data_IF_327581539775
#
_entry.id   IF_327581539775
#
_cell.length_a   1.000
_cell.length_b   1.000
_cell.length_c   1.000
_cell.angle_alpha   90.00
_cell.angle_beta   90.00
_cell.angle_gamma   90.00
#
_symmetry.space_group_name_H-M   'P 1'
#
loop_
_entity.id
_entity.type
_entity.pdbx_description
1 polymer ?
#
# COMPACT_ATOMS: atom_id res chain seq x y z
N UNK A 1 0.41 -19.02 -16.96
CA UNK A 1 -1.01 -18.53 -16.09
C UNK A 1 -0.75 -17.03 -15.42
N UNK A 2 -1.12 -15.80 -15.42
CA UNK A 2 -0.80 -15.06 -15.00
C UNK A 2 -1.79 -14.65 -13.48
N UNK A 3 -0.81 -14.71 -12.58
CA UNK A 3 -0.91 -15.24 -10.87
C UNK A 3 -1.32 -13.60 -10.59
N UNK A 4 -1.64 -12.53 -11.03
CA UNK A 4 -2.56 -11.25 -10.36
C UNK A 4 -4.00 -11.82 -10.68
N UNK A 5 -4.49 -13.05 -11.29
CA UNK A 5 -5.56 -13.20 -11.51
C UNK A 5 -6.30 -14.36 -10.07
N UNK A 6 -5.39 -14.69 -9.22
CA UNK A 6 -5.66 -15.41 -8.32
C UNK A 6 -6.21 -14.56 -6.80
N UNK A 7 -7.12 -14.43 -6.36
CA UNK A 7 -7.32 -12.92 -5.59
C UNK A 7 -6.68 -13.27 -4.34
N UNK A 8 -5.96 -14.31 -3.59
CA UNK A 8 -5.15 -13.89 -2.86
C UNK A 8 -4.09 -13.30 -3.04
N UNK A 9 -3.24 -13.78 -4.10
CA UNK A 9 -2.45 -13.42 -4.80
C UNK A 9 -2.27 -11.77 -5.55
N UNK A 10 -3.29 -11.31 -5.81
CA UNK A 10 -3.72 -10.06 -6.04
C UNK A 10 -3.65 -8.86 -4.62
N UNK A 11 -4.46 -9.17 -3.32
CA UNK A 11 -4.74 -8.92 -2.52
C UNK A 11 -2.58 -8.70 -1.54
N UNK A 12 -2.06 -9.92 -1.80
CA UNK A 12 -0.39 -9.95 -1.40
C UNK A 12 0.11 -8.81 -2.18
N UNK A 13 -0.13 -9.01 -3.75
CA UNK A 13 0.54 -8.10 -4.61
C UNK A 13 0.09 -6.44 -3.84
N UNK A 14 -0.96 -6.19 -4.04
CA UNK A 14 -1.76 -4.81 -3.53
C UNK A 14 -1.26 -4.32 -2.01
N UNK A 15 -1.19 -5.43 -1.09
CA UNK A 15 -0.09 -5.27 0.05
C UNK A 15 1.06 -5.04 -0.07
N UNK A 16 1.69 -5.39 -0.62
CA UNK A 16 3.39 -4.98 -1.55
C UNK A 16 3.39 -4.14 -1.68
N UNK A 17 2.69 -3.74 -2.76
CA UNK A 17 2.87 -2.20 -3.30
C UNK A 17 2.16 -0.69 -2.41
N UNK A 18 1.95 -1.26 -1.29
CA UNK A 18 1.10 0.07 -0.33
C UNK A 18 2.38 -0.14 0.32
N UNK A 19 2.93 -1.09 1.38
CA UNK A 19 4.07 -1.29 2.13
C UNK A 19 5.00 -0.39 1.55
N UNK A 20 5.40 -0.58 0.26
CA UNK A 20 7.13 -0.25 -0.32
C UNK A 20 6.38 1.61 -0.50
N UNK A 21 5.12 1.84 -1.13
CA UNK A 21 4.74 3.29 -0.61
C UNK A 21 4.84 3.96 0.52
N UNK A 22 4.37 3.12 1.57
CA UNK A 22 4.64 3.15 2.88
C UNK A 22 5.51 3.76 3.15
N UNK A 23 7.02 2.81 2.93
CA UNK A 23 8.49 3.38 3.30
C UNK A 23 8.68 4.53 2.71
N UNK A 24 8.45 4.71 1.07
CA UNK A 24 9.01 5.88 0.65
C UNK A 24 8.02 7.27 1.57
N UNK A 25 6.97 7.05 2.14
CA UNK A 25 6.57 8.06 3.09
C UNK A 25 6.64 8.45 4.10
N UNK A 26 7.22 7.64 4.87
CA UNK A 26 7.99 7.03 6.62
C UNK A 26 9.58 7.80 5.73
N UNK A 27 10.07 7.81 4.71
CA UNK A 27 11.33 7.70 4.41
C UNK A 27 10.90 9.74 3.80
N UNK A 28 10.94 10.40 3.73
CA UNK A 28 10.23 11.39 3.45
C UNK A 28 10.23 12.21 4.63
N UNK A 29 9.61 11.57 5.79
CA UNK A 29 9.19 12.28 7.05
C UNK A 29 10.33 12.49 7.57
N UNK A 30 11.00 11.59 7.84
CA UNK A 30 12.31 11.46 8.50
C UNK A 30 13.45 12.18 8.12
N UNK A 31 13.70 12.24 6.76
CA UNK A 31 14.32 13.35 5.78
C UNK A 31 14.06 14.65 6.13
N UNK A 32 12.64 15.25 6.74
CA UNK A 32 12.15 16.38 6.61
C UNK A 32 12.25 16.15 8.20
N UNK A 33 12.63 15.75 9.65
CA UNK A 33 12.77 15.77 11.04
C UNK A 33 13.24 16.64 11.20
N UNK A 34 14.23 17.59 10.73
CA UNK A 34 14.73 18.61 11.23
C UNK A 34 14.40 20.26 10.15
N UNK A 35 13.32 19.79 9.55
CA UNK A 35 12.96 20.93 8.88
C UNK A 35 11.78 21.79 9.20
N UNK A 36 11.89 22.90 9.73
CA UNK A 36 10.61 23.68 10.76
C UNK A 36 9.48 24.05 9.63
N UNK A 37 8.54 24.49 10.30
CA UNK A 37 7.17 23.97 9.82
C UNK A 37 7.00 22.93 9.14
N UNK A 38 7.62 21.66 9.24
CA UNK A 38 6.91 20.52 8.46
C UNK A 38 6.42 19.67 9.09
N UNK A 39 5.14 18.97 8.17
CA UNK A 39 3.90 18.75 8.72
C UNK A 39 4.11 17.23 7.99
N UNK A 40 3.72 16.08 9.28
CA UNK A 40 4.32 14.54 8.33
C UNK A 40 2.96 14.29 7.47
N UNK A 41 3.47 13.36 6.61
CA UNK A 41 2.34 12.88 6.00
C UNK A 41 2.16 11.30 6.17
N UNK A 42 0.76 10.47 6.04
CA UNK A 42 0.75 8.91 6.00
C UNK A 42 -0.12 8.44 4.49
N UNK A 43 -0.24 6.79 4.38
CA UNK A 43 -0.69 6.60 3.64
C UNK A 43 -1.90 6.29 4.38
N UNK A 44 -3.25 6.47 3.15
CA UNK A 44 -4.58 6.52 3.97
C UNK A 44 -4.16 4.63 4.18
N UNK A 45 -5.31 4.70 5.15
CA UNK A 45 -5.27 2.62 5.88
C UNK A 45 -5.76 1.99 4.92
N UNK A 46 -5.09 1.08 4.37
CA UNK A 46 -5.25 -0.39 3.74
C UNK A 46 -5.70 -1.58 4.66
N UNK A 47 -7.42 -1.60 4.83
CA UNK A 47 -7.78 -3.44 5.90
C UNK A 47 -7.46 -4.29 4.84
N UNK A 48 -5.88 -5.03 5.43
CA UNK A 48 -5.18 -5.87 4.12
C UNK A 48 -6.62 -7.21 4.47
N UNK A 49 -7.12 -7.69 5.79
CA UNK A 49 -8.18 -8.44 5.91
C UNK A 49 -9.41 -8.05 5.01
N UNK A 50 -9.77 -6.99 4.96
CA UNK A 50 -11.12 -6.91 3.58
C UNK A 50 -10.99 -6.74 2.58
N UNK A 51 -9.34 -6.32 2.15
CA UNK A 51 -9.58 -7.04 1.06
C UNK A 51 -9.19 -8.36 0.61
N UNK A 52 -8.32 -9.60 2.00
CA UNK A 52 -8.60 -11.20 1.51
C UNK A 52 -9.97 -11.29 1.63
N UNK A 53 -10.99 -11.07 2.30
CA UNK A 53 -12.32 -11.45 2.24
C UNK A 53 -13.16 -10.95 1.24
N UNK A 54 -13.14 -9.90 0.74
CA UNK A 54 -13.51 -9.31 -0.95
C UNK A 54 -12.59 -10.17 -1.79
N UNK A 55 -11.94 -10.98 -1.62
CA UNK A 55 -10.85 -12.09 -2.57
C UNK A 55 -11.98 -13.08 -2.36
N UNK A 56 -12.60 -13.54 -1.21
CA UNK A 56 -13.31 -14.70 -0.84
C UNK A 56 -14.65 -14.57 -1.45
N UNK A 57 -15.41 -13.63 -1.62
CA UNK A 57 -16.72 -13.29 -1.97
C UNK A 57 -16.57 -12.35 -3.57
N UNK A 58 -16.60 -13.71 -4.33
CA UNK A 58 -16.72 -13.21 -5.87
C UNK A 58 -17.49 -12.95 -5.98
N UNK A 59 -18.52 -11.38 -6.21
CA UNK A 59 -19.25 -11.12 -7.15
C UNK A 59 -18.86 -9.64 -7.37
N UNK A 60 -18.42 -8.94 -7.96
CA UNK A 60 -18.73 -7.96 -8.86
C UNK A 60 -18.16 -6.48 -7.91
N UNK A 61 -16.85 -6.18 -7.66
CA UNK A 61 -16.51 -5.08 -7.61
C UNK A 61 -15.57 -4.73 -8.44
N UNK A 62 -15.63 -4.65 -9.58
CA UNK A 62 -14.72 -3.80 -10.55
C UNK A 62 -14.79 -2.50 -9.61
N UNK A 63 -13.33 -2.15 -10.31
CA UNK A 63 -13.13 -0.57 -9.36
C UNK A 63 -14.44 0.30 -9.99
N UNK A 64 -14.62 1.05 -9.21
CA UNK A 64 -15.54 1.84 -9.97
C UNK A 64 -14.38 3.15 -10.11
N UNK A 65 -14.34 3.49 -11.21
CA UNK A 65 -13.47 4.41 -11.88
C UNK A 65 -14.74 5.48 -11.90
N UNK A 66 -14.75 6.27 -11.38
CA UNK A 66 -15.51 7.47 -11.49
C UNK A 66 -14.46 8.59 -12.33
N UNK A 67 -14.98 8.47 -13.90
CA UNK A 67 -14.33 9.24 -14.44
C UNK A 67 -14.62 10.64 -13.98
N UNK A 68 -14.19 11.59 -13.83
CA UNK A 68 -14.31 12.99 -14.14
C UNK A 68 -14.56 12.98 -15.72
N UNK A 69 -15.74 13.99 -16.43
CA UNK A 69 -16.32 14.22 -16.85
C UNK A 69 -15.57 15.85 -17.56
N UNK A 70 -14.47 15.70 -18.37
CA UNK A 70 -13.78 16.92 -18.77
C UNK A 70 -14.76 17.71 -19.43
N UNK A 71 -15.08 19.43 -19.14
CA UNK A 71 -15.83 20.61 -19.38
C UNK A 71 -15.14 21.11 -21.02
N UNK A 72 -13.38 20.67 -20.89
CA UNK A 72 -12.79 21.75 -21.47
C UNK A 72 -11.38 20.65 -21.92
N UNK A 73 -10.90 20.92 -23.77
CA UNK A 73 -9.73 19.84 -23.56
C UNK A 73 -8.37 20.73 -23.25
N UNK A 74 -8.21 20.33 -21.99
CA UNK A 74 -7.19 21.08 -21.33
C UNK A 74 -7.20 21.25 -19.61
N UNK A 75 -8.46 21.08 -19.38
CA UNK A 75 -8.83 21.84 -17.57
C UNK A 75 -8.48 19.99 -17.07
N UNK A 76 -8.00 18.89 -17.20
CA UNK A 76 -7.62 18.07 -16.42
C UNK A 76 -5.88 18.35 -16.80
N UNK A 77 -5.56 19.03 -17.07
CA UNK A 77 -3.50 18.92 -16.91
C UNK A 77 -3.14 18.70 -15.18
N UNK A 78 -3.36 16.90 -15.38
CA UNK A 78 -3.57 16.74 -14.01
C UNK A 78 -4.11 15.60 -13.98
N UNK A 79 -4.22 14.37 -14.40
CA UNK A 79 -4.45 12.94 -14.31
C UNK A 79 -3.67 13.23 -13.49
N UNK A 80 -3.49 13.05 -12.61
CA UNK A 80 -2.80 12.54 -11.19
C UNK A 80 -1.54 11.16 -11.57
N UNK A 81 -0.65 11.83 -11.98
CA UNK A 81 0.33 10.41 -12.03
C UNK A 81 -0.40 9.40 -11.23
N UNK A 82 -0.32 8.01 -12.13
CA UNK A 82 -1.18 6.73 -12.20
C UNK A 82 -0.89 6.12 -10.99
N UNK A 83 -1.48 6.67 -9.50
CA UNK A 83 -0.86 6.55 -8.37
C UNK A 83 -1.78 5.45 -7.69
N UNK A 84 -2.07 4.47 -8.34
CA UNK A 84 -1.86 3.17 -7.66
C UNK A 84 -3.32 3.10 -6.60
N UNK A 85 -4.49 3.61 -6.74
CA UNK A 85 -5.34 4.03 -5.78
C UNK A 85 -4.61 4.23 -4.39
N UNK A 86 -3.62 4.63 -4.26
CA UNK A 86 -3.00 4.78 -3.05
C UNK A 86 -3.04 6.22 -2.25
N UNK A 87 -4.15 6.86 -1.30
CA UNK A 87 -3.92 8.43 -1.40
C UNK A 87 -3.09 8.81 -0.07
N UNK A 88 -1.74 9.66 -0.13
CA UNK A 88 -1.28 10.09 0.61
C UNK A 88 -2.21 11.43 1.32
N UNK A 89 -2.20 11.26 2.99
CA UNK A 89 -3.08 12.05 3.75
C UNK A 89 -1.75 12.71 4.85
N UNK A 90 -2.72 13.43 5.54
CA UNK A 90 -2.02 13.95 6.74
C UNK A 90 -1.76 13.06 8.18
N UNK A 91 -0.89 12.85 8.40
CA UNK A 91 -0.57 12.16 9.62
C UNK A 91 -1.08 12.67 10.65
N UNK A 92 -1.57 11.83 11.48
CA UNK A 92 -1.96 12.09 12.75
C UNK A 92 -1.03 12.92 13.60
N UNK A 93 -1.08 14.21 14.38
CA UNK A 93 0.20 14.96 14.88
C UNK A 93 -0.02 14.73 16.25
N UNK A 94 0.89 13.79 16.96
CA UNK A 94 1.14 13.71 18.41
C UNK A 94 1.94 14.69 19.10
N UNK A 95 2.75 15.57 18.63
CA UNK A 95 3.74 16.66 19.42
C UNK A 95 3.92 17.43 17.92
N UNK A 96 4.25 18.53 18.23
CA UNK A 96 4.93 19.86 17.52
C UNK A 96 5.81 20.54 18.66
N UNK A 97 7.65 20.51 17.43
CA UNK A 97 8.22 21.20 18.18
C UNK A 97 8.55 22.63 17.94
N UNK A 98 9.16 23.15 19.40
CA UNK A 98 8.99 24.96 18.79
C UNK A 98 9.09 25.38 17.66
N UNK A 99 10.16 24.72 16.45
CA UNK A 99 10.21 25.54 15.41
C UNK A 99 8.66 25.13 14.40
N UNK A 100 7.64 24.34 14.79
CA UNK A 100 6.76 24.12 14.13
C UNK A 100 6.74 22.94 13.56
N UNK A 101 7.73 22.22 13.69
CA UNK A 101 7.72 20.86 12.97
C UNK A 101 6.86 19.64 13.67
N UNK A 102 6.28 19.28 13.23
CA UNK A 102 5.12 18.09 13.59
C UNK A 102 5.23 16.69 13.68
N UNK A 103 6.94 16.17 13.04
CA UNK A 103 7.41 15.11 12.72
C UNK A 103 7.93 14.28 14.24
N UNK A 104 7.54 13.60 14.73
CA UNK A 104 8.24 12.94 15.95
C UNK A 104 9.08 11.60 14.79
N UNK A 105 10.44 11.46 15.28
CA UNK A 105 11.63 10.80 14.97
C UNK A 105 11.15 9.93 15.40
N UNK A 106 11.40 9.20 16.49
CA UNK A 106 11.32 8.02 17.32
C UNK A 106 9.49 7.24 16.78
N UNK A 107 8.50 7.88 16.73
CA UNK A 107 7.27 7.15 16.28
C UNK A 107 7.88 6.89 14.86
N UNK A 108 8.30 7.43 13.66
CA UNK A 108 8.63 7.82 12.56
C UNK A 108 9.48 6.42 12.34
N UNK A 109 10.38 6.20 13.41
CA UNK A 109 11.65 4.85 13.66
C UNK A 109 11.02 3.57 13.60
N UNK A 110 10.05 3.91 14.30
CA UNK A 110 9.43 2.45 14.91
C UNK A 110 8.10 2.32 13.95
N UNK A 111 7.03 3.05 13.11
CA UNK A 111 6.66 2.96 11.83
C UNK A 111 7.46 2.33 10.83
N UNK A 112 8.85 2.78 10.44
CA UNK A 112 9.64 2.08 9.43
C UNK A 112 9.80 0.71 10.05
N UNK A 113 9.99 -0.05 11.31
CA UNK A 113 10.59 -1.31 11.49
C UNK A 113 9.02 -1.95 11.67
N UNK A 114 8.28 -1.55 12.03
CA UNK A 114 6.88 -2.22 11.62
C UNK A 114 6.72 -2.14 10.19
N UNK A 115 6.99 -1.44 9.34
CA UNK A 115 6.73 -1.53 7.93
C UNK A 115 7.99 -2.91 7.42
N UNK A 116 8.67 -3.00 7.72
CA UNK A 116 10.00 -3.99 6.84
C UNK A 116 9.53 -5.22 7.52
N UNK A 117 8.97 -5.08 9.07
CA UNK A 117 8.27 -6.69 9.53
C UNK A 117 6.91 -7.17 8.58
N UNK A 118 5.84 -6.20 8.48
CA UNK A 118 4.95 -6.37 7.48
C UNK A 118 5.39 -7.28 5.97
N UNK A 119 6.39 -6.24 5.68
CA UNK A 119 6.85 -6.62 4.37
C UNK A 119 7.33 -8.07 4.47
N UNK A 120 8.28 -8.19 5.31
CA UNK A 120 8.65 -9.37 5.06
C UNK A 120 7.88 -11.00 5.37
N UNK A 121 6.50 -10.46 6.40
CA UNK A 121 5.36 -11.46 6.61
C UNK A 121 5.03 -11.81 4.61
N UNK A 122 4.58 -10.65 3.89
CA UNK A 122 4.12 -10.65 2.83
C UNK A 122 5.06 -11.37 1.84
N UNK A 123 6.47 -11.25 1.84
CA UNK A 123 7.10 -12.02 0.86
C UNK A 123 7.00 -13.59 1.49
N UNK A 124 6.69 -13.91 2.68
CA UNK A 124 6.74 -14.91 3.13
C UNK A 124 5.55 -15.72 2.98
N UNK A 125 4.71 -14.89 2.97
CA UNK A 125 3.08 -15.74 2.54
C UNK A 125 2.99 -15.78 1.17
N UNK A 126 3.45 -14.76 -0.17
CA UNK A 126 4.05 -15.47 -1.00
C UNK A 126 5.15 -16.36 -1.61
N UNK A 127 5.83 -16.59 -0.58
CA UNK A 127 6.56 -17.85 -1.40
C UNK A 127 5.85 -19.63 -0.93
N UNK A 128 5.15 -19.08 0.35
CA UNK A 128 4.38 -20.20 0.85
C UNK A 128 3.33 -20.57 -0.25
N UNK A 129 2.83 -19.60 -0.80
CA UNK A 129 1.62 -19.62 -1.56
C UNK A 129 1.88 -20.46 -2.92
N UNK A 130 3.22 -19.67 -3.84
CA UNK A 130 3.91 -20.22 -4.59
C UNK A 130 4.17 -21.90 -4.51
N UNK A 131 4.50 -22.17 -3.26
CA UNK A 131 4.88 -23.46 -3.03
C UNK A 131 3.60 -24.85 -2.69
N UNK A 132 2.58 -24.32 -2.22
CA UNK A 132 0.88 -25.08 -2.46
C UNK A 132 0.77 -25.10 -4.31
N UNK A 133 1.48 -23.95 -5.36
CA UNK A 133 0.60 -23.77 -6.16
C UNK A 133 1.77 -25.06 -7.11
N UNK A 134 3.14 -25.20 -7.05
CA UNK A 134 3.90 -25.86 -6.87
C UNK A 134 3.19 -27.45 -6.85
N UNK A 135 2.98 -27.70 -5.63
CA UNK A 135 2.66 -29.44 -4.98
C UNK A 135 1.42 -29.67 -5.83
N UNK A 136 0.15 -28.39 -6.15
CA UNK A 136 -1.11 -29.15 -6.77
C UNK A 136 -0.55 -29.73 -8.15
N UNK A 137 0.34 -28.62 -8.93
CA UNK A 137 0.54 -29.08 -10.36
C UNK A 137 1.24 -30.26 -10.14
N UNK A 138 2.39 -30.36 -9.22
CA UNK A 138 3.15 -31.59 -9.78
C UNK A 138 2.41 -33.05 -9.20
N UNK A 139 1.26 -32.78 -8.20
CA UNK A 139 0.45 -33.88 -7.78
C UNK A 139 -0.46 -34.08 -9.07
N UNK A 140 -0.97 -33.57 -9.96
CA UNK A 140 -1.73 -33.79 -10.71
C UNK A 140 -1.05 -34.57 -12.49
N UNK A 141 0.24 -34.84 -12.55
CA UNK A 141 0.94 -35.41 -13.40
C UNK A 141 1.24 -37.39 -12.85
N UNK A 142 0.48 -37.54 -11.58
CA UNK A 142 0.77 -38.84 -11.32
C UNK A 142 -0.50 -39.54 -11.24
N UNK A 143 -1.29 -39.61 -12.53
CA UNK A 143 -2.03 -40.91 -12.63
C UNK A 143 -1.86 -41.29 -13.90
#
# INVERSE_FOLDING_TARGET
MDLSKIPLMAAIKDRMQWLNRNQTVLAKNIANSDTPGYKPQALAAQDFSALVDSTSASRTVGPRSVGLRATQAGHFAGAGDGSDGLRVVDAPVTEVAPDGNAVDLEEQLLAVAQNQMDHGMMVELYRKQVGFLRSALRGSNGN
#
